data_IF_846367678945
#
_entry.id   IF_846367678945
#
_cell.length_a   1.000
_cell.length_b   1.000
_cell.length_c   1.000
_cell.angle_alpha   90.00
_cell.angle_beta   90.00
_cell.angle_gamma   90.00
#
_symmetry.space_group_name_H-M   'P 1'
#
loop_
_entity.id
_entity.type
_entity.pdbx_description
1 polymer ?
#
# COMPACT_ATOMS: atom_id res chain seq x y z
N UNK A 1 -11.59 -4.67 -26.26
CA UNK A 1 -10.42 -5.64 -25.29
C UNK A 1 -11.19 -5.57 -24.03
N UNK A 2 -11.55 -6.58 -23.33
CA UNK A 2 -12.20 -6.02 -22.18
C UNK A 2 -11.15 -5.72 -21.21
N UNK A 3 -10.93 -4.84 -20.45
CA UNK A 3 -10.49 -4.74 -19.07
C UNK A 3 -11.26 -5.38 -17.72
N UNK A 4 -11.17 -6.43 -17.84
CA UNK A 4 -11.41 -7.16 -16.12
C UNK A 4 -10.97 -5.80 -15.41
N UNK A 5 -11.54 -4.88 -14.99
CA UNK A 5 -11.37 -4.14 -13.46
C UNK A 5 -11.66 -5.07 -12.92
N UNK A 6 -10.53 -5.57 -11.66
CA UNK A 6 -10.81 -5.87 -10.20
C UNK A 6 -11.59 -5.05 -9.74
N UNK A 7 -12.97 -4.61 -9.29
CA UNK A 7 -13.63 -4.12 -8.60
C UNK A 7 -13.42 -5.52 -7.31
N UNK A 8 -12.09 -5.15 -6.43
CA UNK A 8 -12.21 -5.76 -5.21
C UNK A 8 -13.27 -4.48 -4.02
N UNK A 9 -14.31 -4.22 -4.21
CA UNK A 9 -15.36 -4.25 -3.59
C UNK A 9 -15.58 -5.33 -2.41
N UNK A 10 -14.48 -5.22 -1.55
CA UNK A 10 -14.43 -5.94 -0.13
C UNK A 10 -16.12 -5.42 0.54
N UNK A 11 -17.01 -6.07 0.06
CA UNK A 11 -18.31 -6.34 1.35
C UNK A 11 -18.03 -7.53 2.36
N UNK A 12 -17.38 -6.30 3.35
CA UNK A 12 -17.60 -7.22 4.89
C UNK A 12 -18.66 -6.44 5.43
N UNK A 13 -19.72 -7.39 5.73
CA UNK A 13 -20.48 -7.08 6.71
C UNK A 13 -20.32 -7.67 8.55
N UNK A 14 -20.57 -6.71 9.06
CA UNK A 14 -20.03 -6.67 10.25
C UNK A 14 -20.57 -8.06 10.88
N UNK A 15 -19.57 -8.81 10.88
CA UNK A 15 -20.35 -9.19 12.08
C UNK A 15 -19.47 -9.81 13.53
N UNK A 16 -19.45 -9.10 14.30
CA UNK A 16 -19.32 -9.78 15.99
C UNK A 16 -18.60 -10.83 15.97
N UNK A 17 -17.27 -11.42 16.39
CA UNK A 17 -17.17 -12.66 16.60
C UNK A 17 -15.48 -12.44 18.12
N UNK A 18 -15.73 -13.04 18.83
CA UNK A 18 -15.30 -12.80 19.91
C UNK A 18 -13.53 -13.25 19.42
N UNK A 19 -12.72 -12.48 20.55
CA UNK A 19 -11.36 -12.42 20.32
C UNK A 19 -11.20 -13.49 21.13
N UNK A 20 -10.91 -14.98 20.77
CA UNK A 20 -10.07 -15.90 21.42
C UNK A 20 -8.44 -15.95 21.05
N UNK A 21 -7.93 -15.51 22.19
CA UNK A 21 -6.65 -15.92 22.42
C UNK A 21 -5.59 -17.14 21.95
N UNK A 22 -4.89 -16.85 20.86
CA UNK A 22 -3.74 -17.79 19.92
C UNK A 22 -2.37 -17.44 20.78
N UNK A 23 -1.99 -17.97 21.73
CA UNK A 23 -0.52 -18.35 22.11
C UNK A 23 -0.05 -18.20 20.61
N UNK A 24 0.92 -17.36 20.54
CA UNK A 24 2.42 -16.75 19.93
C UNK A 24 3.52 -18.04 20.61
N UNK A 25 3.74 -19.37 19.62
CA UNK A 25 4.71 -19.78 19.66
C UNK A 25 6.12 -19.02 19.48
N UNK A 26 6.72 -18.59 19.93
CA UNK A 26 8.15 -18.16 20.45
C UNK A 26 9.31 -19.15 19.80
N UNK A 27 9.37 -19.63 18.27
CA UNK A 27 11.04 -20.05 17.91
C UNK A 27 11.81 -19.30 18.02
N UNK A 28 13.20 -19.45 18.76
CA UNK A 28 14.31 -19.09 19.04
C UNK A 28 15.06 -19.59 18.08
N UNK A 29 14.98 -18.74 16.43
CA UNK A 29 16.21 -19.05 15.54
C UNK A 29 17.49 -18.22 16.04
N UNK A 30 18.43 -19.20 16.49
CA UNK A 30 19.85 -19.28 16.37
C UNK A 30 20.69 -18.17 14.93
N UNK A 31 21.86 -17.47 15.40
CA UNK A 31 21.86 -16.71 14.12
C UNK A 31 23.47 -17.74 13.82
N UNK A 32 22.99 -17.20 12.06
CA UNK A 32 24.04 -18.19 11.14
C UNK A 32 25.36 -17.19 10.96
N UNK A 33 26.61 -18.47 11.09
CA UNK A 33 27.18 -17.95 11.12
C UNK A 33 28.25 -17.19 9.95
N UNK A 34 29.11 -15.56 10.13
CA UNK A 34 29.78 -14.84 9.04
C UNK A 34 30.00 -15.73 7.80
N UNK A 35 29.69 -15.72 6.84
CA UNK A 35 30.33 -15.61 5.39
C UNK A 35 31.26 -14.31 4.68
N UNK A 36 32.19 -14.66 4.62
CA UNK A 36 33.73 -14.08 3.91
C UNK A 36 33.79 -13.12 3.26
N UNK A 37 34.39 -12.06 2.80
CA UNK A 37 34.07 -10.79 1.97
C UNK A 37 34.56 -11.74 0.32
N UNK A 38 33.72 -10.96 -0.76
CA UNK A 38 33.81 -11.56 -2.17
C UNK A 38 34.98 -10.62 -2.90
N UNK A 39 35.44 -11.30 -3.98
CA UNK A 39 36.47 -10.50 -4.20
C UNK A 39 36.41 -9.44 -5.38
N UNK A 40 37.08 -8.23 -5.00
CA UNK A 40 37.15 -7.06 -6.03
C UNK A 40 37.35 -7.14 -6.95
N UNK A 41 36.73 -7.42 -8.74
CA UNK A 41 37.37 -7.31 -9.62
C UNK A 41 36.55 -5.86 -9.89
N UNK A 42 37.96 -4.89 -11.08
CA UNK A 42 37.77 -3.82 -11.47
C UNK A 42 36.71 -3.47 -12.61
N UNK A 43 35.79 -2.20 -12.26
CA UNK A 43 34.73 -1.96 -12.84
C UNK A 43 35.28 -0.84 -14.10
N UNK A 44 35.36 -1.41 -14.96
CA UNK A 44 35.44 -0.71 -16.55
C UNK A 44 34.53 1.20 -16.64
N UNK A 45 34.82 1.96 -16.81
CA UNK A 45 34.07 3.12 -17.11
C UNK A 45 33.84 3.54 -18.18
N UNK A 46 32.52 3.21 -18.73
CA UNK A 46 32.31 3.92 -20.55
C UNK A 46 31.30 5.10 -20.18
N UNK A 47 31.95 5.66 -20.65
CA UNK A 47 31.31 6.86 -20.67
C UNK A 47 29.84 6.94 -21.37
N UNK A 48 29.01 7.86 -20.56
CA UNK A 48 27.67 7.69 -21.66
C UNK A 48 27.25 9.04 -22.69
N UNK A 49 27.85 8.69 -24.22
CA UNK A 49 27.26 9.31 -24.96
C UNK A 49 25.61 9.27 -24.86
N UNK A 50 25.33 10.70 -25.00
CA UNK A 50 24.16 10.95 -25.06
C UNK A 50 22.76 9.72 -25.81
N UNK A 51 22.29 9.95 -24.58
CA UNK A 51 20.66 9.61 -25.39
C UNK A 51 19.68 10.51 -25.83
N UNK A 52 19.47 10.52 -26.90
CA UNK A 52 18.16 11.60 -27.66
C UNK A 52 16.90 11.40 -27.21
N UNK A 53 16.44 12.12 -26.23
CA UNK A 53 14.91 11.84 -26.40
C UNK A 53 13.52 11.74 -27.25
N UNK A 54 13.96 10.85 -27.47
CA UNK A 54 12.06 10.90 -28.70
C UNK A 54 10.82 11.06 -27.61
N UNK A 55 10.38 11.96 -27.56
CA UNK A 55 8.84 12.17 -27.15
C UNK A 55 7.76 10.40 -27.64
N UNK A 56 7.21 9.52 -27.11
CA UNK A 56 6.48 8.62 -27.64
C UNK A 56 6.11 7.67 -27.13
N UNK A 57 7.51 7.03 -26.70
CA UNK A 57 7.25 5.73 -26.26
C UNK A 57 6.66 5.59 -24.38
N UNK A 58 6.26 4.83 -23.98
CA UNK A 58 6.20 4.55 -22.74
C UNK A 58 6.96 3.33 -22.97
N UNK A 59 8.31 2.83 -23.03
CA UNK A 59 8.88 1.83 -22.97
C UNK A 59 9.18 1.26 -21.52
N UNK A 60 8.42 0.39 -21.40
CA UNK A 60 9.09 -0.54 -20.06
C UNK A 60 10.67 -0.38 -20.42
N UNK A 61 10.67 0.04 -18.78
CA UNK A 61 12.38 0.24 -18.79
C UNK A 61 12.76 -1.13 -18.71
N UNK A 62 12.78 -2.34 -19.66
CA UNK A 62 13.05 -3.25 -19.47
C UNK A 62 14.71 -3.05 -20.15
N UNK A 63 15.40 -3.88 -18.91
CA UNK A 63 17.18 -4.14 -19.58
C UNK A 63 17.17 -5.55 -20.62
N UNK A 64 17.04 -5.12 -21.96
CA UNK A 64 17.07 -6.00 -23.01
C UNK A 64 18.47 -6.73 -23.09
N UNK A 65 19.44 -6.44 -21.87
CA UNK A 65 20.70 -6.97 -21.61
C UNK A 65 20.62 -7.89 -20.44
N UNK A 66 19.60 -8.22 -19.99
CA UNK A 66 19.30 -9.16 -18.68
C UNK A 66 19.60 -10.73 -19.46
N UNK A 67 20.40 -11.10 -18.50
CA UNK A 67 20.97 -12.63 -19.10
C UNK A 67 19.51 -13.45 -18.36
N UNK A 68 19.03 -14.10 -19.38
CA UNK A 68 18.04 -15.19 -19.16
C UNK A 68 18.65 -16.24 -18.33
N UNK A 69 18.43 -16.73 -17.05
CA UNK A 69 18.88 -18.05 -16.42
C UNK A 69 17.75 -19.09 -16.40
N UNK A 70 18.38 -20.29 -16.84
CA UNK A 70 17.59 -21.39 -16.94
C UNK A 70 17.77 -21.65 -15.43
N UNK A 71 16.07 -22.26 -14.78
CA UNK A 71 16.48 -22.68 -13.72
C UNK A 71 16.80 -24.28 -13.83
N UNK A 72 16.64 -25.17 -12.71
CA UNK A 72 16.87 -27.03 -12.41
C UNK A 72 15.50 -27.51 -13.63
N UNK A 73 15.62 -28.58 -14.43
CA UNK A 73 14.80 -28.68 -15.24
C UNK A 73 14.74 -28.09 -16.52
N UNK A 74 15.34 -26.58 -17.00
CA UNK A 74 15.54 -26.40 -18.26
C UNK A 74 14.17 -25.59 -18.05
N UNK A 75 13.58 -25.04 -17.17
CA UNK A 75 12.54 -23.93 -17.21
C UNK A 75 13.02 -22.63 -17.05
N UNK A 76 12.94 -21.92 -18.20
CA UNK A 76 13.55 -20.32 -18.01
C UNK A 76 12.69 -19.77 -16.92
N UNK A 77 13.89 -19.36 -15.56
CA UNK A 77 13.33 -18.41 -14.27
C UNK A 77 12.67 -16.93 -14.65
N UNK A 78 12.54 -16.85 -16.25
CA UNK A 78 11.61 -15.52 -16.66
C UNK A 78 10.52 -15.19 -16.95
N UNK A 79 10.50 -16.95 -17.94
CA UNK A 79 8.69 -17.28 -18.42
C UNK A 79 7.93 -16.89 -17.38
N UNK A 80 7.21 -16.00 -17.78
CA UNK A 80 5.67 -15.45 -16.72
C UNK A 80 6.08 -14.45 -15.82
N UNK A 81 7.19 -13.87 -15.65
CA UNK A 81 7.31 -12.62 -14.96
C UNK A 81 6.85 -11.63 -16.16
N UNK A 82 5.59 -11.09 -15.79
CA UNK A 82 5.07 -9.33 -16.70
C UNK A 82 6.06 -8.53 -16.03
N UNK A 83 6.84 -7.90 -17.09
CA UNK A 83 7.58 -6.68 -17.35
C UNK A 83 7.09 -5.56 -16.38
N UNK A 84 6.48 -4.90 -15.61
CA UNK A 84 5.91 -3.71 -15.29
C UNK A 84 6.67 -2.76 -15.67
N UNK A 85 6.08 -1.23 -16.20
CA UNK A 85 6.97 -0.40 -16.26
C UNK A 85 7.22 0.47 -15.09
N UNK A 86 8.73 1.03 -15.41
CA UNK A 86 9.49 1.65 -14.32
C UNK A 86 8.21 2.75 -13.53
N UNK A 87 8.22 2.68 -12.13
CA UNK A 87 7.39 3.37 -11.15
C UNK A 87 5.85 2.57 -11.01
N UNK A 88 5.81 1.39 -11.86
CA UNK A 88 4.32 0.33 -11.29
C UNK A 88 4.69 0.15 -9.87
N UNK A 89 3.41 0.59 -8.99
CA UNK A 89 3.58 0.12 -7.47
C UNK A 89 3.68 -1.65 -8.01
N UNK A 90 4.38 -2.42 -6.99
CA UNK A 90 5.31 -3.62 -6.95
C UNK A 90 3.73 -4.12 -6.09
N UNK A 91 2.50 -3.85 -5.85
CA UNK A 91 1.49 -4.13 -4.76
C UNK A 91 1.97 -4.34 -3.69
N UNK A 92 3.50 -4.26 -3.23
CA UNK A 92 3.88 -4.39 -1.67
C UNK A 92 3.76 -3.78 -1.03
N UNK A 93 3.27 -3.98 0.62
CA UNK A 93 2.87 -3.46 1.48
C UNK A 93 4.24 -2.85 2.07
N UNK A 94 4.25 -1.57 2.24
CA UNK A 94 5.29 -0.50 3.32
C UNK A 94 5.42 -1.25 4.41
N UNK A 95 6.71 -1.59 4.75
CA UNK A 95 7.13 -2.08 6.26
C UNK A 95 7.04 -1.40 7.24
N UNK A 96 6.57 -1.52 8.19
CA UNK A 96 5.82 -0.76 9.78
C UNK A 96 6.96 0.43 9.96
N UNK A 97 8.54 0.76 9.31
CA UNK A 97 9.50 1.55 9.60
C UNK A 97 8.61 2.49 8.22
N UNK A 98 8.68 2.30 7.24
CA UNK A 98 8.19 3.22 6.30
C UNK A 98 6.79 4.01 6.81
N UNK A 99 5.86 2.92 6.96
CA UNK A 99 4.21 3.15 7.51
C UNK A 99 4.76 4.01 8.78
N UNK A 100 5.10 4.16 9.63
CA UNK A 100 5.15 5.38 10.84
C UNK A 100 5.70 6.52 10.44
N UNK A 101 6.45 6.47 9.14
CA UNK A 101 7.11 8.00 8.94
C UNK A 101 5.76 8.65 7.69
N UNK A 102 5.50 7.74 6.82
CA UNK A 102 4.08 7.86 6.58
C UNK A 102 3.03 8.08 6.93
N UNK A 103 2.59 7.88 7.86
CA UNK A 103 1.30 7.96 8.75
C UNK A 103 1.47 9.53 9.37
N UNK A 104 2.70 9.73 9.83
CA UNK A 104 3.06 11.23 10.74
C UNK A 104 3.17 11.49 9.70
N UNK A 105 3.91 12.13 8.71
CA UNK A 105 3.47 12.64 7.20
C UNK A 105 1.96 13.20 6.83
N UNK A 106 0.84 11.91 7.02
CA UNK A 106 -0.32 12.49 6.25
C UNK A 106 -1.36 12.57 6.77
N UNK A 107 -0.89 12.71 8.30
CA UNK A 107 -2.10 12.28 9.40
C UNK A 107 -1.48 13.49 10.96
N UNK A 108 -0.40 14.24 10.46
CA UNK A 108 0.37 15.27 11.47
C UNK A 108 1.12 14.20 12.33
N UNK A 109 0.68 12.99 12.78
CA UNK A 109 1.22 12.15 13.88
C UNK A 109 0.62 10.38 13.44
N UNK A 110 1.71 9.70 14.28
CA UNK A 110 1.80 8.49 14.53
C UNK A 110 0.33 7.80 15.04
N UNK A 111 -0.61 7.62 14.01
CA UNK A 111 -1.73 6.63 15.42
C UNK A 111 -0.88 5.46 15.96
N UNK A 112 -1.12 5.72 17.67
CA UNK A 112 -0.32 4.63 18.30
C UNK A 112 -1.03 3.10 18.31
N UNK A 113 -1.73 3.03 17.62
CA UNK A 113 -2.41 1.66 17.00
C UNK A 113 -1.65 0.90 16.28
N UNK A 114 -0.55 1.53 15.90
CA UNK A 114 0.23 1.21 14.62
C UNK A 114 1.16 0.57 15.64
N UNK A 115 1.50 0.66 16.68
CA UNK A 115 3.11 0.13 17.50
C UNK A 115 2.60 -1.45 17.91
N UNK A 116 1.34 -1.25 18.24
CA UNK A 116 0.47 -2.46 18.94
C UNK A 116 0.32 -3.49 17.79
N UNK A 117 0.44 -3.24 16.86
CA UNK A 117 0.13 -3.76 15.27
C UNK A 117 1.67 -4.45 14.86
N UNK A 118 2.83 -4.06 15.18
CA UNK A 118 4.06 -4.02 14.58
C UNK A 118 4.21 -5.37 13.87
N UNK A 119 4.33 -6.18 14.94
CA UNK A 119 3.82 -7.90 13.91
C UNK A 119 3.13 -8.02 12.59
N UNK A 120 2.30 -7.61 12.54
CA UNK A 120 1.31 -7.50 11.21
C UNK A 120 1.79 -7.10 9.87
N UNK A 121 2.69 -6.20 10.26
CA UNK A 121 3.38 -5.20 9.33
C UNK A 121 4.56 -5.81 8.58
N UNK A 122 5.08 -6.76 8.89
CA UNK A 122 6.61 -7.69 8.95
C UNK A 122 7.24 -6.76 9.23
N UNK A 123 8.61 -7.41 9.39
CA UNK A 123 9.71 -7.22 9.69
C UNK A 123 10.48 -6.87 8.28
N UNK A 124 11.37 -5.63 7.79
CA UNK A 124 11.90 -5.32 7.01
C UNK A 124 12.20 -7.04 6.22
N UNK A 125 12.19 -7.41 5.10
CA UNK A 125 12.22 -8.33 4.54
C UNK A 125 14.29 -8.75 4.34
N UNK A 126 14.93 -9.83 4.97
CA UNK A 126 16.19 -9.87 5.10
C UNK A 126 17.18 -9.76 3.81
N UNK A 127 16.82 -10.05 2.94
CA UNK A 127 17.18 -10.18 1.19
C UNK A 127 15.72 -9.20 0.33
N UNK A 128 16.16 -8.98 -0.91
CA UNK A 128 15.48 -8.12 -1.61
C UNK A 128 14.58 -8.69 -2.28
N UNK A 129 15.04 -10.34 -2.31
CA UNK A 129 13.62 -11.30 -3.82
C UNK A 129 13.29 -11.98 -2.61
N UNK A 130 13.60 -11.25 -1.17
CA UNK A 130 11.92 -12.47 -0.22
C UNK A 130 10.98 -11.24 -0.07
N UNK A 131 9.83 -11.94 -0.86
CA UNK A 131 8.86 -10.67 -0.46
C UNK A 131 8.01 -11.29 0.33
N UNK A 132 7.28 -9.94 1.26
CA UNK A 132 5.95 -10.33 1.71
C UNK A 132 5.01 -10.29 1.34
N UNK A 133 4.45 -11.53 1.92
CA UNK A 133 3.02 -11.22 1.14
C UNK A 133 2.02 -10.73 2.24
N UNK A 134 1.58 -9.98 1.53
CA UNK A 134 0.26 -9.06 1.92
C UNK A 134 -0.82 -10.16 2.45
N UNK A 135 -1.53 -10.45 3.27
CA UNK A 135 -2.81 -10.83 4.17
C UNK A 135 -3.71 -9.99 4.38
N UNK A 136 -4.85 -11.10 4.90
CA UNK A 136 -6.11 -10.13 5.08
C UNK A 136 -5.88 -9.41 6.59
N UNK A 137 -5.01 -10.49 7.31
CA UNK A 137 -4.44 -9.42 8.67
C UNK A 137 -4.18 -8.46 8.07
N UNK A 138 -2.61 -8.19 7.13
CA UNK A 138 -2.28 -6.51 7.39
C UNK A 138 -3.00 -6.13 6.60
N UNK A 139 -4.40 -5.92 5.37
CA UNK A 139 -5.40 -5.23 4.94
C UNK A 139 -5.81 -4.71 6.15
N UNK A 140 -6.72 -5.48 7.27
CA UNK A 140 -7.76 -5.39 7.91
C UNK A 140 -6.86 -4.33 8.99
N UNK A 141 -5.43 -4.41 9.63
CA UNK A 141 -4.45 -3.54 10.31
C UNK A 141 -4.79 -2.82 9.62
N UNK A 142 -4.33 -2.33 8.52
CA UNK A 142 -4.25 -1.26 8.05
C UNK A 142 -5.39 -0.08 7.80
N UNK A 143 -6.12 -0.30 7.94
CA UNK A 143 -8.14 0.25 7.92
C UNK A 143 -8.07 0.09 9.79
N UNK A 144 -7.73 -0.63 10.36
CA UNK A 144 -8.02 0.21 11.37
C UNK A 144 -6.98 1.60 12.19
N UNK A 145 -5.45 0.98 11.87
CA UNK A 145 -4.69 2.27 12.08
C UNK A 145 -5.12 3.35 11.01
N UNK A 146 -5.74 3.42 9.98
CA UNK A 146 -6.38 4.30 9.01
C UNK A 146 -7.37 4.76 9.80
N UNK A 147 -7.91 4.11 10.21
CA UNK A 147 -9.50 4.55 10.89
C UNK A 147 -9.48 5.75 12.37
N UNK A 148 -8.17 5.05 12.96
CA UNK A 148 -7.86 5.57 14.04
C UNK A 148 -7.12 7.11 14.06
N UNK A 149 -6.41 7.02 13.07
CA UNK A 149 -5.81 8.36 12.65
C UNK A 149 -6.91 9.28 11.61
N UNK A 150 -7.92 9.02 11.01
CA UNK A 150 -8.86 9.78 10.78
C UNK A 150 -9.79 10.01 11.50
N UNK A 151 -10.46 9.10 12.63
CA UNK A 151 -11.16 9.92 13.28
C UNK A 151 -10.75 11.31 14.23
N UNK A 152 -9.18 11.38 14.44
CA UNK A 152 -8.32 12.88 14.84
C UNK A 152 -8.66 13.85 13.90
N UNK A 153 -8.36 13.66 12.72
CA UNK A 153 -8.54 14.49 11.04
C UNK A 153 -9.91 14.88 11.19
N UNK A 154 -10.65 13.68 11.50
CA UNK A 154 -12.23 14.48 11.05
C UNK A 154 -13.05 14.57 12.13
N UNK A 155 -12.31 15.13 13.42
CA UNK A 155 -12.45 16.33 14.53
C UNK A 155 -12.88 17.50 14.39
N UNK A 156 -12.48 18.01 13.18
CA UNK A 156 -12.86 19.36 12.93
C UNK A 156 -14.36 19.69 12.99
N UNK A 157 -14.71 21.18 12.86
CA UNK A 157 -16.39 21.43 12.45
C UNK A 157 -16.64 21.01 10.66
N UNK A 158 -15.91 20.79 10.02
CA UNK A 158 -16.11 20.68 8.58
C UNK A 158 -16.65 19.33 8.43
N UNK A 159 -16.74 18.61 9.51
CA UNK A 159 -17.11 17.13 9.71
C UNK A 159 -18.25 16.84 10.43
N UNK A 160 -18.65 18.11 10.95
CA UNK A 160 -19.40 17.95 11.60
C UNK A 160 -21.04 17.51 10.89
N UNK A 161 -21.34 17.75 10.01
CA UNK A 161 -22.62 17.69 8.85
C UNK A 161 -22.17 16.09 8.14
N UNK A 162 -23.39 15.05 7.96
CA UNK A 162 -23.16 14.06 7.25
C UNK A 162 -23.01 14.32 5.56
N UNK A 163 -21.82 13.70 5.43
CA UNK A 163 -21.51 13.13 3.60
C UNK A 163 -23.20 12.99 3.38
N UNK A 164 -22.89 14.06 1.87
CA UNK A 164 -24.07 13.82 1.12
C UNK A 164 -23.01 13.95 -0.39
N UNK A 165 -23.62 13.19 -1.17
CA UNK A 165 -23.15 13.38 -2.96
C UNK A 165 -22.77 14.53 -2.94
N UNK A 166 -23.00 15.82 -2.60
CA UNK A 166 -23.04 17.11 -2.76
C UNK A 166 -21.87 17.57 -1.96
N UNK A 167 -21.86 17.45 -1.11
CA UNK A 167 -20.69 17.88 -0.25
C UNK A 167 -19.23 17.13 0.09
N UNK A 168 -19.39 15.32 -0.60
CA UNK A 168 -18.59 14.56 -0.31
C UNK A 168 -16.94 14.36 -1.24
N UNK A 169 -17.38 15.05 -2.51
CA UNK A 169 -16.31 14.87 -3.47
C UNK A 169 -14.70 16.12 -2.55
N UNK A 170 -15.11 16.78 -2.62
CA UNK A 170 -14.06 18.03 -1.85
C UNK A 170 -13.23 17.45 -1.20
N UNK A 171 -13.86 17.09 0.03
CA UNK A 171 -12.84 16.11 1.03
C UNK A 171 -12.58 15.42 0.80
N UNK A 172 -13.42 14.22 0.16
CA UNK A 172 -12.54 12.61 -0.55
C UNK A 172 -11.25 13.12 -1.63
N UNK A 173 -11.37 14.08 -2.44
CA UNK A 173 -10.40 14.90 -3.61
C UNK A 173 -9.09 15.62 -2.29
N UNK A 174 -9.56 16.03 -1.43
CA UNK A 174 -8.74 16.51 -0.29
C UNK A 174 -7.93 15.33 0.38
N UNK A 175 -8.52 14.10 0.89
CA UNK A 175 -8.03 13.16 1.44
C UNK A 175 -7.41 12.34 0.67
N UNK A 176 -7.50 12.23 -0.92
CA UNK A 176 -6.78 11.85 -1.52
C UNK A 176 -5.41 12.54 -2.24
N UNK A 177 -5.36 13.98 -2.23
CA UNK A 177 -4.19 14.44 -2.77
C UNK A 177 -3.71 14.15 -1.36
N UNK A 178 -4.00 14.41 -0.16
CA UNK A 178 -2.85 14.29 0.97
C UNK A 178 -2.37 12.93 0.95
N UNK A 179 -2.58 12.45 0.67
CA UNK A 179 -2.63 10.70 0.79
C UNK A 179 -1.75 10.01 -0.16
N UNK A 180 -1.81 10.18 -1.20
CA UNK A 180 -1.29 9.71 -2.24
C UNK A 180 -0.48 11.03 -3.44
N UNK A 181 -0.46 12.17 -2.69
CA UNK A 181 0.13 12.92 -3.34
C UNK A 181 0.04 13.26 -4.77
N UNK A 182 -1.12 12.84 -5.24
CA UNK A 182 -1.50 13.20 -6.58
C UNK A 182 -3.14 13.38 -6.74
N UNK A 183 -3.71 13.55 -7.56
CA UNK A 183 -5.57 13.74 -7.84
C UNK A 183 -5.68 12.51 -7.92
N UNK A 184 -7.03 12.39 -7.34
CA UNK A 184 -8.06 10.71 -7.76
C UNK A 184 -8.14 11.27 -9.24
N UNK A 185 -8.29 9.74 -9.83
CA UNK A 185 -9.26 10.06 -10.80
C UNK A 185 -11.11 10.19 -10.53
N UNK A 186 -11.57 9.70 -11.82
CA UNK A 186 -13.01 9.96 -11.17
C UNK A 186 -13.47 8.60 -10.69
N UNK A 187 -13.06 7.38 -10.58
CA UNK A 187 -13.36 6.67 -10.24
C UNK A 187 -12.98 6.08 -8.71
N UNK A 188 -12.28 6.48 -8.49
CA UNK A 188 -11.41 6.66 -7.15
C UNK A 188 -11.90 7.41 -6.32
N UNK A 189 -12.78 8.71 -6.70
CA UNK A 189 -13.72 9.86 -5.98
C UNK A 189 -14.88 9.30 -6.07
N UNK A 190 -15.09 9.01 -6.98
CA UNK A 190 -16.67 8.27 -6.81
C UNK A 190 -16.67 6.54 -5.47
N UNK A 191 -15.96 6.58 -5.87
CA UNK A 191 -15.45 5.31 -4.74
C UNK A 191 -15.62 5.98 -3.43
N UNK A 192 -14.68 6.89 -3.05
CA UNK A 192 -14.22 7.72 -1.37
C UNK A 192 -16.11 8.15 -1.01
N UNK A 193 -16.56 8.87 -2.24
CA UNK A 193 -18.31 9.14 -2.16
C UNK A 193 -18.88 8.50 -1.70
N UNK A 194 -19.38 7.44 -2.34
CA UNK A 194 -19.88 5.88 -2.40
C UNK A 194 -19.48 4.97 -0.97
N UNK A 195 -17.92 5.60 -0.73
CA UNK A 195 -17.91 5.11 1.27
C UNK A 195 -18.34 5.79 1.98
N UNK A 196 -18.37 7.03 1.94
CA UNK A 196 -18.98 8.21 2.53
C UNK A 196 -20.07 8.46 2.95
N UNK A 197 -21.02 8.03 1.65
CA UNK A 197 -22.67 8.38 2.00
C UNK A 197 -23.35 6.78 1.53
N UNK A 198 -23.23 5.93 1.10
CA UNK A 198 -24.21 4.87 1.11
C UNK A 198 -23.22 3.68 1.88
N UNK A 199 -21.89 3.10 2.18
CA UNK A 199 -21.49 2.40 2.96
C UNK A 199 -21.46 2.35 4.01
N UNK A 200 -21.63 3.58 4.61
CA UNK A 200 -21.74 4.00 5.94
C UNK A 200 -22.93 4.11 6.78
N UNK A 201 -23.69 4.17 5.71
CA UNK A 201 -25.32 4.47 6.07
C UNK A 201 -25.71 4.09 7.54
N UNK A 202 -25.22 3.05 8.16
CA UNK A 202 -25.88 2.37 9.55
C UNK A 202 -24.97 3.28 10.06
N UNK A 203 -23.35 3.87 10.17
CA UNK A 203 -22.58 4.79 11.40
C UNK A 203 -23.70 6.37 11.33
N UNK A 204 -24.16 6.32 12.73
CA UNK A 204 -24.77 7.75 12.90
C UNK A 204 -24.20 8.90 13.13
N UNK A 205 -23.22 8.53 13.47
CA UNK A 205 -22.53 9.68 13.76
C UNK A 205 -21.61 10.12 12.41
N UNK A 206 -21.76 11.54 12.07
CA UNK A 206 -21.42 12.11 10.84
C UNK A 206 -19.99 11.98 10.52
N UNK A 207 -19.03 12.48 12.15
CA UNK A 207 -18.09 12.47 11.61
C UNK A 207 -17.33 10.99 11.49
N UNK A 208 -18.12 9.81 12.41
CA UNK A 208 -17.43 8.46 11.99
C UNK A 208 -17.39 8.10 10.51
N UNK A 209 -18.33 8.62 9.62
CA UNK A 209 -18.43 8.49 8.39
C UNK A 209 -17.35 9.09 7.90
N UNK A 210 -17.25 10.56 7.90
CA UNK A 210 -16.32 10.67 7.02
C UNK A 210 -14.72 10.00 7.71
N UNK A 211 -14.87 9.56 8.84
CA UNK A 211 -13.58 8.84 9.33
C UNK A 211 -13.33 7.49 8.48
N UNK A 212 -14.41 6.97 8.39
CA UNK A 212 -14.34 5.68 7.28
C UNK A 212 -14.27 5.94 5.69
N UNK A 213 -14.56 7.16 5.20
CA UNK A 213 -14.35 7.31 3.71
C UNK A 213 -12.29 8.11 3.94
N UNK A 214 -12.09 8.69 5.00
CA UNK A 214 -10.69 9.03 4.72
C UNK A 214 -9.64 8.15 5.64
N UNK A 215 -10.43 6.74 5.76
CA UNK A 215 -9.85 5.72 6.01
C UNK A 215 -9.55 4.39 4.94
N UNK A 216 -10.74 4.54 4.29
CA UNK A 216 -10.53 4.07 2.83
C UNK A 216 -9.97 4.37 1.98
N UNK A 217 -9.63 5.74 2.26
CA UNK A 217 -8.81 6.09 1.12
C UNK A 217 -7.18 5.95 1.57
N UNK A 218 -6.86 5.96 2.57
CA UNK A 218 -5.57 6.02 3.83
C UNK A 218 -5.10 4.36 3.79
N UNK A 219 -5.78 3.69 3.23
CA UNK A 219 -5.67 1.99 3.28
C UNK A 219 -6.01 1.69 2.01
N UNK A 220 -5.89 1.94 0.91
CA UNK A 220 -5.66 2.13 -0.40
C UNK A 220 -4.61 1.71 -0.77
N UNK A 221 -4.27 0.80 -1.80
CA UNK A 221 -3.13 0.84 -2.38
C UNK A 221 -2.03 1.94 -2.74
N UNK A 222 -2.60 3.07 -3.32
CA UNK A 222 -1.79 4.80 -3.02
C UNK A 222 -1.18 5.26 -1.94
N UNK A 223 -1.62 4.71 -0.80
CA UNK A 223 -0.93 4.76 -0.07
C UNK A 223 -0.11 3.75 1.20
N UNK A 224 -0.81 2.75 1.10
CA UNK A 224 -0.28 1.31 1.47
C UNK A 224 1.08 0.76 1.08
N UNK A 225 0.99 0.73 -0.47
CA UNK A 225 2.12 0.25 -1.17
C UNK A 225 2.88 1.19 -2.11
N UNK A 226 4.33 0.79 -2.76
CA UNK A 226 5.17 1.35 -2.94
C UNK A 226 5.54 -0.04 -4.35
#
# INVERSE_FOLDING_TARGET
>A
MNRLQLSLVVLFSAACADVGETQVMVSNMTPAPDLDPAPTTPVSSQDPAQVTNVPGDTAKAGCDQGFTYEGFGGVQLVVGRDEDDVGFDRDRVKPLSALRGEYARVLGKTPAVLDTLSNTFGAVPPRWYVEPEASAVSLFSSMRVAFAGCLELTATKDFDAAPTAANAEAPCAAFAHRFWSRAPDADELASCVDVATNKTGAEPQPRRKWAYACASVLSSAGFLTY
#
